data_IF_105761275248
#
_entry.id   IF_105761275248
#
_cell.length_a   1.000
_cell.length_b   1.000
_cell.length_c   1.000
_cell.angle_alpha   90.00
_cell.angle_beta   90.00
_cell.angle_gamma   90.00
#
_symmetry.space_group_name_H-M   'P 1'
#
loop_
_entity.id
_entity.type
_entity.pdbx_description
1 polymer ?
#
# COMPACT_ATOMS: atom_id res chain seq x y z
N UNK A 1 -18.42 -41.96 13.33
CA UNK A 1 -17.61 -40.82 13.08
C UNK A 1 -17.42 -40.57 11.67
N UNK A 2 -17.80 -39.71 11.24
CA UNK A 2 -17.88 -39.48 9.98
C UNK A 2 -16.81 -38.23 9.90
N UNK A 3 -15.36 -38.25 9.14
CA UNK A 3 -14.45 -37.27 8.91
C UNK A 3 -14.69 -36.09 8.06
N UNK A 4 -15.39 -35.02 8.38
CA UNK A 4 -15.54 -34.13 7.41
C UNK A 4 -14.10 -33.51 6.46
N UNK A 5 -13.79 -34.05 5.26
CA UNK A 5 -13.36 -33.27 3.92
C UNK A 5 -13.32 -31.85 4.34
N UNK A 6 -12.25 -31.22 3.78
CA UNK A 6 -12.32 -30.09 3.87
C UNK A 6 -12.54 -29.21 2.60
N UNK A 7 -13.61 -28.67 2.55
CA UNK A 7 -13.99 -28.13 0.84
C UNK A 7 -12.93 -27.04 0.70
N UNK A 8 -12.42 -27.15 -0.35
CA UNK A 8 -11.71 -26.58 -0.72
C UNK A 8 -12.26 -25.93 -1.92
N UNK A 9 -12.64 -24.69 -1.16
CA UNK A 9 -13.20 -23.13 -1.92
C UNK A 9 -12.20 -23.21 -3.35
N UNK A 10 -12.72 -23.37 -4.40
CA UNK A 10 -12.19 -23.15 -5.81
C UNK A 10 -12.90 -21.92 -5.77
N UNK A 11 -11.91 -20.69 -5.80
CA UNK A 11 -12.81 -19.61 -6.00
C UNK A 11 -13.24 -19.99 -7.32
N UNK A 12 -14.40 -19.46 -8.30
CA UNK A 12 -15.19 -19.85 -9.39
C UNK A 12 -13.59 -18.71 -10.32
N UNK A 13 -13.61 -19.07 -11.45
CA UNK A 13 -12.82 -18.49 -12.50
C UNK A 13 -13.62 -17.45 -12.96
N UNK A 14 -12.73 -16.53 -12.76
CA UNK A 14 -12.90 -14.95 -12.71
C UNK A 14 -12.99 -14.77 -14.44
N UNK A 15 -14.09 -13.97 -14.90
CA UNK A 15 -14.16 -13.83 -16.31
C UNK A 15 -12.44 -12.78 -16.62
N UNK A 16 -11.93 -13.29 -17.48
CA UNK A 16 -10.65 -12.52 -18.29
C UNK A 16 -11.27 -10.95 -18.17
N UNK A 17 -12.13 -10.38 -18.25
CA UNK A 17 -12.10 -9.22 -18.68
C UNK A 17 -12.45 -8.50 -17.32
N UNK A 18 -13.41 -9.28 -16.30
CA UNK A 18 -13.67 -9.13 -14.67
C UNK A 18 -12.41 -9.12 -13.68
N UNK A 19 -11.39 -9.62 -14.32
CA UNK A 19 -10.06 -9.83 -13.70
C UNK A 19 -9.02 -8.57 -14.25
N UNK A 20 -8.95 -8.49 -15.22
CA UNK A 20 -8.08 -7.03 -15.75
C UNK A 20 -8.96 -5.77 -15.18
N UNK A 21 -10.56 -5.43 -14.84
CA UNK A 21 -10.99 -4.20 -14.75
C UNK A 21 -10.73 -4.31 -13.26
N UNK A 22 -10.96 -5.64 -12.65
CA UNK A 22 -10.08 -5.56 -10.77
C UNK A 22 -9.17 -5.10 -10.46
N UNK A 23 -7.81 -5.64 -11.48
CA UNK A 23 -6.68 -5.12 -11.43
C UNK A 23 -6.43 -3.34 -11.86
N UNK A 24 -7.09 -2.93 -12.86
CA UNK A 24 -7.18 -1.79 -13.13
C UNK A 24 -7.57 -1.00 -11.59
N UNK A 25 -8.74 -1.17 -11.70
CA UNK A 25 -9.34 -0.40 -10.04
C UNK A 25 -8.31 -0.76 -8.79
N UNK A 26 -7.39 -1.62 -8.94
CA UNK A 26 -6.71 -1.66 -7.97
C UNK A 26 -5.42 -1.07 -7.65
N UNK A 27 -4.74 -0.78 -9.31
CA UNK A 27 -3.85 -0.18 -10.03
C UNK A 27 -3.96 1.15 -9.80
N UNK A 28 -5.10 1.30 -10.11
CA UNK A 28 -5.74 2.62 -9.56
C UNK A 28 -5.00 3.60 -8.26
N UNK A 29 -5.58 2.65 -7.90
CA UNK A 29 -5.45 2.82 -6.01
C UNK A 29 -3.80 2.85 -5.30
N UNK A 30 -2.86 2.40 -5.78
CA UNK A 30 -1.63 2.83 -6.03
C UNK A 30 -1.45 3.33 -6.70
N UNK A 31 -1.42 3.88 -7.70
CA UNK A 31 -1.14 5.11 -8.63
C UNK A 31 -1.49 6.82 -7.68
N UNK A 32 -2.80 6.48 -6.87
CA UNK A 32 -3.81 7.58 -5.93
C UNK A 32 -2.74 7.53 -4.77
N UNK A 33 -1.61 6.93 -4.65
CA UNK A 33 -0.94 6.96 -3.53
C UNK A 33 0.27 8.26 -3.11
N UNK A 34 0.61 8.80 -2.36
CA UNK A 34 1.38 9.94 -2.20
C UNK A 34 2.39 9.97 -2.59
N UNK A 35 2.81 8.99 -2.13
CA UNK A 35 4.47 8.37 -2.84
C UNK A 35 4.67 8.29 -4.10
N UNK A 36 3.50 7.77 -4.83
CA UNK A 36 3.46 7.44 -6.36
C UNK A 36 3.03 8.84 -6.93
N UNK A 37 2.18 9.62 -6.37
CA UNK A 37 1.70 11.22 -6.88
C UNK A 37 2.90 12.31 -6.78
N UNK A 38 3.29 12.41 -5.38
CA UNK A 38 4.10 13.06 -5.22
C UNK A 38 5.62 13.01 -5.10
N UNK A 39 6.13 11.87 -4.98
CA UNK A 39 7.75 11.56 -4.63
C UNK A 39 7.96 10.17 -5.89
N UNK A 40 7.20 10.68 -6.76
CA UNK A 40 7.20 9.21 -8.16
C UNK A 40 8.91 9.32 -8.68
N UNK A 41 9.39 10.12 -8.45
CA UNK A 41 11.31 10.78 -8.82
C UNK A 41 12.47 9.43 -8.14
N UNK A 42 11.84 9.86 -6.73
CA UNK A 42 12.75 9.47 -5.61
C UNK A 42 11.83 7.21 -5.70
N UNK A 43 10.43 7.39 -6.23
CA UNK A 43 10.08 5.49 -6.35
C UNK A 43 11.16 4.86 -7.22
N UNK A 44 11.05 5.83 -8.63
CA UNK A 44 12.54 5.46 -9.51
C UNK A 44 13.71 5.25 -8.79
N UNK A 45 14.30 6.02 -8.58
CA UNK A 45 15.41 6.21 -8.20
C UNK A 45 15.69 5.02 -7.40
N UNK A 46 14.75 4.19 -6.48
CA UNK A 46 15.00 3.26 -5.27
C UNK A 46 14.67 2.26 -6.49
N UNK A 47 13.81 1.87 -7.13
CA UNK A 47 13.34 0.32 -8.09
C UNK A 47 14.66 0.65 -9.13
N UNK A 48 15.63 1.72 -9.60
CA UNK A 48 16.71 1.53 -9.93
C UNK A 48 17.68 0.84 -9.35
N UNK A 49 17.93 1.09 -8.44
CA UNK A 49 18.60 0.33 -7.36
C UNK A 49 20.08 1.35 -7.19
N UNK A 50 19.74 3.24 -7.69
CA UNK A 50 20.45 3.85 -7.88
C UNK A 50 21.71 4.14 -6.60
N UNK A 51 22.61 4.29 -6.43
CA UNK A 51 23.22 4.84 -4.96
C UNK A 51 24.42 5.63 -5.01
N UNK A 52 24.46 6.85 -4.38
CA UNK A 52 25.40 8.09 -4.27
C UNK A 52 26.61 7.50 -3.45
N UNK A 53 27.73 7.09 -4.29
CA UNK A 53 29.13 7.30 -3.47
C UNK A 53 30.15 8.35 -3.87
N UNK A 54 30.05 9.28 -2.40
CA UNK A 54 30.99 10.02 -2.53
C UNK A 54 32.46 9.56 -1.78
N UNK A 55 33.55 9.68 -3.04
CA UNK A 55 34.85 9.38 -2.50
C UNK A 55 35.80 10.09 -2.12
N UNK A 56 36.69 10.18 -1.39
CA UNK A 56 37.56 11.26 -0.91
C UNK A 56 38.26 10.67 -0.61
N UNK A 57 39.28 11.03 -1.68
CA UNK A 57 40.82 10.71 -1.11
C UNK A 57 42.05 11.75 -0.49
N UNK A 58 42.48 11.35 0.61
CA UNK A 58 43.72 11.88 0.52
C UNK A 58 44.90 11.81 -0.41
N UNK A 59 45.51 12.90 -0.67
CA UNK A 59 46.56 12.95 -1.86
C UNK A 59 47.77 12.40 -1.00
N UNK A 60 48.30 12.53 0.13
CA UNK A 60 49.40 12.89 0.31
C UNK A 60 49.84 11.22 1.63
N UNK A 61 48.36 11.07 1.78
CA UNK A 61 48.23 9.59 2.68
C UNK A 61 48.13 8.37 1.57
N UNK A 62 47.32 8.71 0.37
CA UNK A 62 46.35 7.67 -0.60
C UNK A 62 45.38 7.04 0.20
N UNK A 63 44.96 7.62 1.75
CA UNK A 63 43.68 6.81 2.03
C UNK A 63 42.45 7.41 1.40
N UNK A 64 41.58 6.33 0.87
CA UNK A 64 40.37 6.54 0.43
C UNK A 64 39.23 6.62 1.44
N UNK A 65 38.47 7.54 1.75
CA UNK A 65 36.94 7.15 2.66
C UNK A 65 35.72 7.40 1.64
N UNK A 66 34.88 6.61 1.65
CA UNK A 66 34.03 6.14 1.01
C UNK A 66 32.45 6.03 1.50
N UNK A 67 31.39 7.12 1.17
CA UNK A 67 30.49 7.33 1.79
C UNK A 67 29.09 7.36 1.24
N UNK A 68 28.32 6.38 1.25
CA UNK A 68 27.07 5.64 0.45
C UNK A 68 26.00 6.81 1.39
N UNK A 69 25.58 7.41 0.09
CA UNK A 69 23.89 8.44 1.04
C UNK A 69 22.88 7.59 -0.43
N UNK A 70 21.93 7.67 0.65
CA UNK A 70 20.13 7.11 -0.07
C UNK A 70 19.33 8.23 0.40
N UNK A 71 18.61 8.59 -0.15
CA UNK A 71 17.24 8.96 0.47
C UNK A 71 16.43 7.83 0.28
N UNK A 72 15.49 7.81 1.41
CA UNK A 72 14.22 6.71 1.80
C UNK A 72 13.01 7.69 1.80
N UNK A 73 11.95 7.22 1.81
CA UNK A 73 10.42 7.56 2.23
C UNK A 73 10.18 7.65 3.62
N UNK A 74 9.28 8.58 4.05
CA UNK A 74 8.85 7.96 5.57
C UNK A 74 8.43 6.80 5.58
N UNK A 75 8.46 6.04 6.67
CA UNK A 75 8.18 4.52 6.56
C UNK A 75 6.57 4.00 6.63
N UNK A 76 5.91 4.90 7.60
CA UNK A 76 4.23 5.16 7.39
C UNK A 76 3.88 5.14 6.05
N UNK A 77 4.49 5.60 5.90
CA UNK A 77 3.95 6.38 3.58
C UNK A 77 3.85 5.09 3.25
N UNK A 78 5.16 5.01 3.41
CA UNK A 78 5.76 3.62 2.95
C UNK A 78 5.56 1.82 3.12
N UNK A 79 4.53 2.01 4.34
CA UNK A 79 4.27 0.83 4.55
C UNK A 79 2.64 0.33 3.81
N UNK A 80 2.10 1.63 3.55
CA UNK A 80 0.87 2.14 2.95
C UNK A 80 0.92 1.84 1.93
N UNK A 81 2.17 2.02 1.29
CA UNK A 81 2.28 1.55 -0.05
C UNK A 81 2.64 0.35 -0.36
N UNK A 82 3.61 -0.50 -0.13
CA UNK A 82 3.70 -1.73 0.39
C UNK A 82 2.95 -2.65 0.34
N UNK A 83 1.78 -2.54 1.63
CA UNK A 83 0.32 -3.01 1.81
C UNK A 83 -0.25 -2.28 0.09
N UNK A 84 -0.41 -1.66 -0.55
CA UNK A 84 -1.36 -1.61 -1.98
C UNK A 84 -1.09 -2.49 -2.68
N UNK A 85 0.78 -2.84 -3.06
CA UNK A 85 1.35 -3.49 -3.70
C UNK A 85 1.12 -5.09 -4.16
N UNK A 86 1.09 -5.56 -2.36
CA UNK A 86 0.78 -6.74 -2.27
C UNK A 86 0.09 -7.64 -2.93
N UNK A 87 -1.20 -7.23 -3.39
CA UNK A 87 -2.12 -8.20 -3.88
C UNK A 87 -1.78 -8.69 -5.32
N UNK A 88 -1.23 -7.88 -5.85
CA UNK A 88 -0.50 -8.36 -6.90
C UNK A 88 0.79 -9.14 -7.25
N UNK A 89 0.87 -9.28 -5.70
CA UNK A 89 1.79 -10.97 -5.78
C UNK A 89 1.83 -12.16 -4.83
N UNK A 90 0.52 -11.71 -4.57
CA UNK A 90 -0.21 -12.74 -3.65
C UNK A 90 -0.48 -14.11 -4.95
N UNK A 91 -0.41 -15.27 -5.40
CA UNK A 91 -1.27 -16.29 -6.31
C UNK A 91 -2.76 -16.42 -6.36
N UNK A 92 -3.13 -16.61 -4.52
CA UNK A 92 -4.75 -16.43 -4.59
C UNK A 92 -5.03 -14.96 -4.56
N UNK A 93 -4.62 -13.83 -4.80
CA UNK A 93 -5.49 -12.60 -5.13
C UNK A 93 -5.77 -13.19 -6.62
N UNK A 94 -7.50 -12.11 -7.09
CA UNK A 94 -7.60 -12.06 -8.09
C UNK A 94 -6.98 -11.03 -9.43
N UNK A 95 -6.01 -10.26 -8.51
CA UNK A 95 -5.28 -9.59 -9.43
C UNK A 95 -3.57 -9.58 -9.44
N UNK A 96 -3.79 -11.40 -8.97
CA UNK A 96 -2.23 -11.40 -9.37
C UNK A 96 -1.77 -11.24 -10.38
N UNK A 97 -0.38 -10.95 -10.60
CA UNK A 97 0.59 -10.40 -11.61
C UNK A 97 0.30 -11.34 -12.98
N UNK A 98 0.67 -12.65 -13.10
CA UNK A 98 0.29 -13.66 -14.11
C UNK A 98 -0.58 -13.46 -14.43
N UNK A 99 -2.09 -14.07 -13.69
CA UNK A 99 -3.43 -14.44 -13.70
C UNK A 99 -3.58 -12.93 -14.75
N UNK A 100 -3.64 -12.12 -14.37
CA UNK A 100 -4.45 -10.51 -15.11
C UNK A 100 -2.64 -10.90 -16.22
N UNK A 101 -1.51 -10.80 -16.49
CA UNK A 101 -1.41 -11.31 -18.05
C UNK A 101 -2.12 -12.20 -19.12
N UNK A 102 -2.51 -13.32 -18.50
CA UNK A 102 -2.65 -14.66 -19.19
C UNK A 102 -4.20 -13.87 -19.38
N UNK A 103 -5.09 -13.26 -18.83
CA UNK A 103 -6.15 -12.68 -18.76
C UNK A 103 -6.33 -11.15 -19.87
N UNK A 104 -4.72 -11.00 -20.37
CA UNK A 104 -4.51 -10.02 -21.33
C UNK A 104 -4.64 -10.70 -22.90
N UNK A 105 -3.81 -11.72 -22.72
CA UNK A 105 -3.66 -12.65 -23.71
C UNK A 105 -4.65 -13.07 -24.41
N UNK A 106 -5.65 -13.45 -23.36
CA UNK A 106 -7.19 -14.02 -23.71
C UNK A 106 -7.58 -13.17 -24.30
N UNK A 107 -7.78 -11.76 -24.14
CA UNK A 107 -8.59 -10.58 -24.71
C UNK A 107 -8.04 -9.71 -25.43
N UNK A 108 -6.89 -9.67 -25.78
CA UNK A 108 -6.03 -8.95 -26.99
C UNK A 108 -5.59 -10.18 -28.15
N UNK A 109 -5.53 -9.89 -29.10
CA UNK A 109 -5.05 -10.81 -30.13
C UNK A 109 -3.54 -11.17 -30.26
N UNK A 110 -2.94 -12.07 -29.93
CA UNK A 110 -1.06 -12.20 -30.45
C UNK A 110 -0.49 -11.57 -31.08
N UNK A 111 -1.27 -11.42 -32.77
CA UNK A 111 -0.57 -10.54 -33.43
C UNK A 111 -0.58 -8.71 -32.82
N UNK A 112 -1.62 -8.59 -32.26
CA UNK A 112 -1.77 -6.78 -31.53
C UNK A 112 -0.90 -6.55 -30.45
N UNK A 113 -0.63 -7.96 -29.60
CA UNK A 113 -0.08 -7.67 -28.31
C UNK A 113 1.46 -7.51 -29.02
N UNK A 114 2.08 -8.45 -29.74
CA UNK A 114 3.46 -8.88 -30.09
C UNK A 114 4.03 -7.18 -31.05
N UNK A 115 2.72 -6.46 -31.43
CA UNK A 115 3.54 -5.37 -32.20
C UNK A 115 3.49 -4.24 -31.32
N UNK A 116 2.93 -4.15 -30.15
CA UNK A 116 2.52 -3.62 -28.82
C UNK A 116 3.99 -3.67 -27.85
N UNK A 117 3.62 -4.58 -27.14
CA UNK A 117 4.95 -5.07 -26.57
C UNK A 117 5.44 -6.80 -26.68
N UNK A 118 6.31 -7.04 -25.90
CA UNK A 118 6.86 -8.82 -25.61
C UNK A 118 6.17 -8.61 -24.35
N UNK A 119 5.15 -9.67 -24.46
CA UNK A 119 4.12 -9.76 -23.03
C UNK A 119 5.45 -10.99 -22.49
N UNK A 120 5.77 -11.52 -23.03
CA UNK A 120 6.68 -12.80 -22.29
C UNK A 120 8.22 -11.87 -21.39
N UNK A 121 8.74 -10.58 -22.06
CA UNK A 121 9.47 -10.08 -21.33
C UNK A 121 9.03 -9.14 -20.05
N UNK A 122 7.64 -8.68 -20.37
CA UNK A 122 6.80 -8.60 -19.12
C UNK A 122 6.45 -9.58 -18.26
N UNK A 123 6.44 -10.47 -18.87
CA UNK A 123 6.33 -11.69 -17.49
C UNK A 123 7.61 -12.29 -16.95
N UNK A 124 8.37 -11.97 -17.68
CA UNK A 124 9.85 -12.53 -17.19
C UNK A 124 10.49 -11.33 -16.11
N UNK A 125 9.91 -10.16 -16.05
CA UNK A 125 10.50 -8.84 -15.61
C UNK A 125 9.48 -8.98 -14.24
N UNK A 126 8.38 -9.21 -14.23
CA UNK A 126 7.20 -9.78 -13.31
C UNK A 126 7.68 -10.67 -12.18
N UNK A 127 8.03 -11.66 -13.11
CA UNK A 127 8.33 -13.24 -12.23
C UNK A 127 9.51 -12.58 -11.35
N UNK A 128 10.90 -11.79 -12.24
CA UNK A 128 11.74 -11.34 -11.61
C UNK A 128 11.55 -10.65 -10.15
N UNK A 129 10.62 -9.57 -10.11
CA UNK A 129 10.57 -8.56 -9.47
C UNK A 129 10.11 -9.79 -7.89
N UNK A 130 8.92 -10.56 -8.43
CA UNK A 130 7.99 -11.45 -7.25
C UNK A 130 8.49 -12.47 -6.44
N UNK A 131 9.09 -13.09 -7.99
CA UNK A 131 9.74 -14.34 -7.30
C UNK A 131 11.56 -15.01 -7.28
N UNK A 132 11.83 -13.83 -7.64
CA UNK A 132 13.54 -14.12 -7.06
C UNK A 132 13.89 -13.99 -6.08
N UNK A 133 12.99 -14.73 -5.31
CA UNK A 133 13.69 -14.57 -3.92
C UNK A 133 14.76 -15.42 -3.72
N UNK A 134 15.67 -15.98 -3.85
CA UNK A 134 17.00 -16.61 -3.72
C UNK A 134 18.24 -15.21 -4.97
N UNK A 135 17.75 -14.66 -5.53
CA UNK A 135 19.24 -13.76 -6.38
C UNK A 135 18.18 -12.17 -5.98
N UNK A 136 19.52 -11.70 -6.02
CA UNK A 136 19.75 -10.14 -5.55
C UNK A 136 18.77 -9.47 -7.00
N UNK A 137 17.75 -8.63 -6.45
CA UNK A 137 17.76 -7.56 -7.94
C UNK A 137 18.29 -6.19 -7.13
N UNK A 138 19.13 -5.94 -6.31
CA UNK A 138 20.31 -4.75 -6.43
C UNK A 138 21.45 -5.39 -5.52
N UNK A 139 21.42 -5.71 -4.54
CA UNK A 139 22.19 -6.35 -3.66
C UNK A 139 22.65 -7.42 -2.85
N UNK A 140 23.46 -7.99 -2.16
CA UNK A 140 23.80 -8.77 -1.38
C UNK A 140 24.27 -8.31 -0.44
N UNK A 141 23.85 -8.40 1.00
CA UNK A 141 24.46 -8.57 2.24
C UNK A 141 25.27 -9.47 2.57
N UNK A 142 26.38 -9.39 2.66
CA UNK A 142 27.67 -10.46 3.18
C UNK A 142 27.94 -10.34 4.46
N UNK A 143 28.06 -11.44 5.43
CA UNK A 143 28.65 -11.24 6.59
C UNK A 143 29.19 -12.51 6.99
N UNK A 144 30.21 -12.55 7.85
CA UNK A 144 30.57 -13.94 8.18
C UNK A 144 29.72 -15.39 8.14
N UNK A 145 28.22 -15.11 8.94
CA UNK A 145 27.30 -16.39 8.86
C UNK A 145 26.51 -16.38 7.62
N UNK A 146 27.10 -15.95 6.64
CA UNK A 146 26.46 -16.14 5.04
C UNK A 146 25.95 -14.63 4.65
N UNK A 147 25.35 -15.37 3.75
CA UNK A 147 24.72 -13.65 2.68
C UNK A 147 23.30 -13.75 2.21
N UNK A 148 22.40 -12.98 2.64
CA UNK A 148 21.29 -12.31 2.30
C UNK A 148 21.15 -11.27 1.13
N UNK A 149 19.79 -11.63 -0.07
CA UNK A 149 19.76 -10.82 -0.80
C UNK A 149 18.70 -9.50 -0.47
N UNK A 150 18.63 -8.52 -0.89
CA UNK A 150 17.87 -7.36 -0.78
C UNK A 150 16.44 -8.04 -0.76
N UNK A 151 15.91 -8.95 -1.62
CA UNK A 151 14.66 -9.57 -1.87
C UNK A 151 14.19 -10.53 -0.19
N UNK A 152 15.46 -11.06 0.29
CA UNK A 152 15.16 -11.91 1.04
C UNK A 152 14.90 -10.93 2.31
N UNK A 153 16.03 -9.24 2.64
CA UNK A 153 15.87 -8.75 3.27
C UNK A 153 14.22 -7.95 3.18
N UNK A 154 14.01 -7.31 2.03
CA UNK A 154 12.57 -7.11 2.31
C UNK A 154 11.14 -7.85 2.81
N UNK A 155 11.53 -9.48 2.57
CA UNK A 155 10.37 -10.45 2.84
C UNK A 155 10.61 -10.37 4.48
N UNK A 156 11.73 -10.18 4.93
CA UNK A 156 12.06 -10.30 6.54
C UNK A 156 11.48 -8.99 7.15
N UNK A 157 11.42 -7.65 6.22
CA UNK A 157 11.01 -5.94 7.12
C UNK A 157 9.14 -6.55 7.08
N UNK A 158 8.51 -6.98 5.80
CA UNK A 158 7.60 -6.95 5.87
C UNK A 158 6.76 -8.03 6.63
N UNK A 159 7.65 -8.95 6.84
CA UNK A 159 6.45 -10.12 7.76
C UNK A 159 7.40 -10.17 9.20
N UNK A 160 8.13 -9.45 9.43
CA UNK A 160 8.83 -9.26 11.23
C UNK A 160 8.43 -8.11 11.62
N UNK A 161 8.49 -7.10 10.56
CA UNK A 161 8.79 -5.66 11.54
C UNK A 161 7.57 -4.96 11.20
N UNK A 162 7.26 -4.96 9.23
CA UNK A 162 5.89 -4.31 9.39
C UNK A 162 4.06 -4.62 9.60
N UNK A 163 4.23 -5.45 8.83
CA UNK A 163 2.90 -6.22 8.52
C UNK A 163 2.35 -7.67 9.44
N UNK A 164 3.53 -8.38 10.10
CA UNK A 164 3.33 -9.38 10.47
C UNK A 164 4.21 -9.22 11.93
N UNK A 165 4.05 -10.15 12.99
CA UNK A 165 5.10 -10.71 14.35
C UNK A 165 5.86 -11.50 13.91
N UNK A 166 6.47 -12.00 12.79
CA UNK A 166 6.87 -13.47 12.57
C UNK A 166 8.92 -13.01 13.41
N UNK A 167 9.24 -13.69 13.55
CA UNK A 167 11.00 -14.02 14.22
C UNK A 167 11.51 -14.48 13.35
N UNK A 168 12.56 -13.33 12.94
CA UNK A 168 13.58 -13.83 11.81
C UNK A 168 14.11 -14.92 12.55
N UNK A 169 14.24 -16.01 11.51
CA UNK A 169 15.22 -16.88 11.60
C UNK A 169 16.40 -17.41 11.32
N UNK A 170 16.74 -16.06 10.40
CA UNK A 170 17.80 -16.15 9.41
C UNK A 170 18.97 -15.43 10.76
N UNK A 171 20.28 -16.00 11.15
CA UNK A 171 21.27 -15.81 12.01
C UNK A 171 21.47 -14.48 11.07
N UNK A 172 22.09 -14.60 9.92
CA UNK A 172 22.45 -12.92 9.11
C UNK A 172 21.03 -11.89 9.44
N UNK A 173 20.09 -12.51 9.29
CA UNK A 173 18.91 -11.37 8.93
C UNK A 173 19.02 -11.07 10.92
N UNK A 174 18.90 -11.74 11.79
CA UNK A 174 19.09 -10.89 13.06
C UNK A 174 20.30 -9.86 13.14
N UNK A 175 21.32 -10.39 12.74
CA UNK A 175 22.50 -9.29 12.92
C UNK A 175 22.17 -7.98 12.30
N UNK A 176 21.49 -7.66 11.08
CA UNK A 176 20.93 -6.88 10.56
C UNK A 176 19.70 -5.92 11.68
N UNK A 177 20.28 -4.73 11.49
CA UNK A 177 19.24 -3.44 11.85
C UNK A 177 17.94 -3.17 11.10
N UNK A 178 16.73 -3.07 11.35
CA UNK A 178 15.52 -2.47 11.28
C UNK A 178 16.17 -1.62 9.91
N UNK A 179 17.10 -0.72 9.52
CA UNK A 179 17.42 0.30 8.66
C UNK A 179 17.68 -0.19 7.36
N UNK A 180 18.21 -1.40 7.94
CA UNK A 180 19.20 -2.08 6.74
C UNK A 180 17.87 -3.16 6.04
N UNK A 181 17.43 -3.49 6.66
CA UNK A 181 16.11 -4.45 6.12
C UNK A 181 14.89 -3.46 5.76
N UNK A 182 14.60 -2.41 6.17
CA UNK A 182 13.94 -1.19 5.23
C UNK A 182 14.51 -0.60 4.25
N UNK A 183 15.62 0.05 4.38
CA UNK A 183 16.79 -0.09 2.79
C UNK A 183 16.05 -1.02 1.73
N UNK A 184 16.35 -2.67 1.83
CA UNK A 184 16.07 -3.27 0.80
C UNK A 184 14.26 -3.48 0.88
N UNK A 185 13.53 -2.92 0.86
CA UNK A 185 12.43 -3.13 1.07
C UNK A 185 11.68 -1.95 0.06
N UNK A 186 12.66 -1.02 0.31
CA UNK A 186 11.99 0.25 -0.22
C UNK A 186 12.44 0.20 -1.95
N UNK A 187 14.02 -0.45 -2.12
CA UNK A 187 13.99 -0.94 -3.59
C UNK A 187 12.97 -1.52 -4.21
N UNK A 188 12.93 -2.95 -3.25
CA UNK A 188 11.99 -3.88 -4.08
C UNK A 188 10.56 -3.85 -4.11
N UNK A 189 10.12 -3.24 -3.27
CA UNK A 189 8.50 -2.58 -3.31
C UNK A 189 8.76 -1.46 -4.52
N UNK A 190 9.34 -0.48 -4.72
CA UNK A 190 9.44 0.16 -6.04
C UNK A 190 9.27 -0.39 -7.18
N UNK A 191 10.01 -1.16 -7.31
CA UNK A 191 10.63 -2.11 -8.20
C UNK A 191 8.60 -2.99 -8.87
N UNK A 192 8.45 -3.06 -7.57
CA UNK A 192 6.97 -3.87 -8.08
C UNK A 192 5.92 -2.64 -7.96
N UNK A 193 6.11 -1.70 -7.63
CA UNK A 193 5.12 -0.47 -7.50
C UNK A 193 5.49 -0.07 -9.32
N UNK A 194 6.62 -0.18 -9.81
CA UNK A 194 7.14 0.04 -11.39
C UNK A 194 6.23 -0.74 -12.13
N UNK A 195 6.25 -1.94 -12.04
CA UNK A 195 5.77 -3.15 -12.73
C UNK A 195 4.22 -3.27 -13.08
N UNK A 196 3.17 -2.85 -11.28
CA UNK A 196 2.15 -2.20 -11.55
C UNK A 196 2.25 -1.34 -12.46
N UNK A 197 2.99 0.00 -12.01
CA UNK A 197 2.63 1.18 -12.88
C UNK A 197 2.61 0.73 -14.60
N UNK A 198 3.43 -0.03 -15.03
CA UNK A 198 3.79 -0.10 -16.26
C UNK A 198 2.69 -0.91 -16.78
N UNK A 199 2.11 -2.17 -16.09
CA UNK A 199 0.94 -2.91 -16.43
C UNK A 199 -0.18 -2.08 -16.97
N UNK A 200 -0.63 -1.50 -15.78
CA UNK A 200 -1.48 -0.25 -15.78
C UNK A 200 -1.72 0.66 -16.77
N UNK A 201 -0.33 1.34 -17.34
CA UNK A 201 -0.48 2.10 -18.54
C UNK A 201 -0.20 1.01 -19.76
N UNK A 202 -0.04 0.05 -19.84
CA UNK A 202 0.13 -0.82 -21.27
C UNK A 202 -1.81 -0.98 -21.35
N UNK A 203 -2.60 -1.74 -19.75
CA UNK A 203 -4.07 -1.55 -20.04
C UNK A 203 -5.02 -0.46 -20.58
N UNK A 204 -4.09 0.75 -20.04
CA UNK A 204 -5.20 1.94 -20.20
C UNK A 204 -4.63 2.29 -22.01
N UNK A 205 -3.21 2.01 -22.65
CA UNK A 205 -2.72 2.25 -23.90
C UNK A 205 -4.49 1.60 -24.96
N UNK A 206 -4.24 0.08 -24.61
CA UNK A 206 -5.38 -0.98 -25.14
C UNK A 206 -6.23 -0.24 -25.43
N UNK A 207 -6.94 -0.30 -24.20
CA UNK A 207 -8.22 0.58 -24.00
C UNK A 207 -8.42 1.74 -25.28
N UNK A 208 -7.65 3.23 -24.90
CA UNK A 208 -7.18 4.12 -25.63
C UNK A 208 -7.39 4.30 -27.17
N UNK A 209 -6.98 2.84 -27.52
CA UNK A 209 -6.63 2.26 -28.94
C UNK A 209 -7.82 1.71 -29.72
N UNK A 210 -9.10 1.50 -28.47
CA UNK A 210 -9.65 0.24 -28.77
C UNK A 210 -9.22 -0.97 -29.21
N UNK A 211 -8.52 -1.05 -28.55
CA UNK A 211 -7.76 -2.44 -28.65
C UNK A 211 -8.68 -4.02 -27.54
N UNK A 212 -8.73 -3.53 -26.46
CA UNK A 212 -9.02 -3.96 -25.56
C UNK A 212 -10.22 -2.99 -24.90
N UNK A 213 -11.77 -3.79 -24.83
CA UNK A 213 -13.23 -3.34 -24.51
C UNK A 213 -13.36 -3.45 -22.95
N UNK A 214 -12.99 -2.79 -21.91
CA UNK A 214 -13.42 -2.75 -20.69
C UNK A 214 -14.43 -1.54 -20.29
N UNK A 215 -15.09 -1.75 -19.30
CA UNK A 215 -16.38 -1.15 -18.94
C UNK A 215 -15.19 0.17 -18.51
N UNK A 216 -15.86 1.60 -18.97
CA UNK A 216 -15.48 2.88 -19.06
C UNK A 216 -15.35 3.33 -16.85
N UNK A 217 -16.17 2.79 -16.60
CA UNK A 217 -16.48 3.26 -15.22
C UNK A 217 -15.22 2.67 -14.65
N UNK A 218 -14.62 1.64 -14.83
CA UNK A 218 -13.33 1.47 -14.01
C UNK A 218 -12.07 2.37 -14.19
N UNK A 219 -12.44 3.14 -15.10
CA UNK A 219 -11.46 3.96 -14.78
C UNK A 219 -11.56 5.40 -14.26
N UNK A 220 -12.90 5.85 -14.12
CA UNK A 220 -13.75 6.74 -13.15
C UNK A 220 -13.92 6.95 -12.28
N UNK A 221 -13.89 5.41 -11.79
CA UNK A 221 -14.78 5.10 -9.62
C UNK A 221 -13.82 5.67 -8.77
N UNK A 222 -14.03 6.48 -7.99
CA UNK A 222 -13.31 6.52 -6.91
C UNK A 222 -12.51 5.40 -6.14
N UNK A 223 -11.52 5.30 -6.55
CA UNK A 223 -10.49 4.39 -5.70
C UNK A 223 -9.94 4.75 -4.24
N UNK A 224 -10.44 5.95 -4.01
CA UNK A 224 -10.33 6.80 -2.46
C UNK A 224 -11.31 7.22 -1.72
N UNK A 225 -11.64 7.40 -0.24
CA UNK A 225 -12.58 7.74 0.22
C UNK A 225 -12.51 8.92 0.32
N UNK A 226 -13.97 9.68 0.39
CA UNK A 226 -13.66 11.10 0.69
C UNK A 226 -13.20 11.27 2.44
N UNK A 227 -12.79 12.06 2.55
CA UNK A 227 -11.70 12.64 4.09
C UNK A 227 -13.29 13.63 4.62
N UNK A 228 -14.26 13.77 4.20
CA UNK A 228 -15.31 14.41 4.71
C UNK A 228 -16.60 13.96 4.09
N UNK A 229 -17.30 13.96 5.71
CA UNK A 229 -18.93 13.49 5.26
C UNK A 229 -19.76 14.61 5.26
N UNK A 230 -20.66 14.40 5.01
CA UNK A 230 -21.66 15.59 5.07
C UNK A 230 -22.85 14.39 5.39
N UNK A 231 -23.44 14.51 6.64
CA UNK A 231 -24.53 13.47 7.52
C UNK A 231 -26.04 14.72 7.37
N UNK A 232 -26.80 14.58 6.74
CA UNK A 232 -27.67 15.58 6.75
C UNK A 232 -28.74 14.36 7.92
N UNK A 233 -28.92 14.79 8.96
CA UNK A 233 -29.37 14.88 10.62
C UNK A 233 -30.41 15.68 10.78
N UNK A 234 -31.00 15.22 11.92
CA UNK A 234 -32.15 16.05 12.73
C UNK A 234 -31.23 15.70 14.14
N UNK A 235 -30.77 16.94 14.69
CA UNK A 235 -30.32 16.57 16.41
C UNK A 235 -31.57 17.03 17.27
N UNK A 236 -31.57 16.28 18.59
CA UNK A 236 -32.48 16.60 18.93
C UNK A 236 -31.89 16.25 21.03
N UNK A 237 -32.35 17.67 22.04
CA UNK A 237 -32.35 17.66 22.78
C UNK A 237 -33.14 17.17 24.03
N UNK A 238 -32.91 16.24 24.99
CA UNK A 238 -33.72 16.27 26.00
C UNK A 238 -33.30 16.50 27.67
N UNK A 239 -33.79 16.68 28.58
CA UNK A 239 -33.55 16.91 29.98
C UNK A 239 -32.46 16.06 30.12
N UNK A 240 -31.77 15.49 30.81
CA UNK A 240 -31.04 14.65 31.93
C UNK A 240 -31.98 13.60 32.82
N UNK A 241 -32.24 12.27 32.43
CA UNK A 241 -32.78 11.48 32.74
C UNK A 241 -34.42 10.95 31.65
N UNK A 242 -34.61 11.59 30.68
CA UNK A 242 -34.93 11.60 29.35
C UNK A 242 -35.67 10.14 29.46
N UNK A 243 -36.12 9.06 29.25
CA UNK A 243 -35.97 7.75 27.98
C UNK A 243 -35.94 8.34 26.64
N UNK A 244 -34.65 6.81 26.39
CA UNK A 244 -34.11 7.22 25.17
C UNK A 244 -35.27 6.61 24.31
N UNK A 245 -35.61 7.49 23.15
CA UNK A 245 -36.49 7.40 22.33
C UNK A 245 -36.30 5.98 21.66
N UNK A 246 -36.85 4.95 21.21
CA UNK A 246 -36.64 3.70 20.39
C UNK A 246 -37.37 3.89 19.04
N UNK A 247 -37.67 4.84 18.86
CA UNK A 247 -38.89 5.35 17.12
C UNK A 247 -38.41 7.02 17.36
N UNK A 248 -37.60 6.95 16.23
CA UNK A 248 -37.35 8.37 15.69
C UNK A 248 -38.64 9.14 14.56
N UNK A 249 -39.37 8.70 14.20
CA UNK A 249 -40.68 8.85 13.00
C UNK A 249 -41.42 10.12 14.04
N UNK A 250 -41.33 9.52 15.31
CA UNK A 250 -42.65 10.39 16.23
C UNK A 250 -42.08 10.82 17.28
N UNK A 251 -41.17 11.72 17.74
CA UNK A 251 -40.00 12.20 18.53
C UNK A 251 -41.51 13.03 19.73
N UNK A 252 -41.79 12.90 20.97
CA UNK A 252 -42.46 13.92 21.85
C UNK A 252 -42.11 15.43 21.56
N UNK A 253 -42.44 16.37 21.16
CA UNK A 253 -41.63 17.76 20.86
C UNK A 253 -41.80 18.47 21.92
N UNK A 254 -42.22 17.94 23.90
CA UNK A 254 -42.55 18.27 24.60
C UNK A 254 -41.20 18.17 25.41
N UNK A 255 -40.63 16.54 24.91
CA UNK A 255 -39.66 16.26 25.53
C UNK A 255 -38.23 16.78 24.89
N UNK A 256 -38.51 15.89 23.65
CA UNK A 256 -37.37 15.80 22.55
C UNK A 256 -37.39 17.44 21.85
N UNK A 257 -36.46 18.18 21.71
CA UNK A 257 -37.04 19.33 21.23
C UNK A 257 -35.46 19.39 20.21
N UNK A 258 -35.56 20.17 19.14
CA UNK A 258 -34.73 19.89 17.90
C UNK A 258 -33.04 21.03 18.84
N UNK A 259 -31.89 20.73 18.61
CA UNK A 259 -30.82 21.36 19.61
C UNK A 259 -30.53 22.42 18.89
N UNK A 260 -31.12 23.39 18.09
CA UNK A 260 -30.88 24.89 17.68
C UNK A 260 -31.87 25.46 18.04
N UNK A 261 -33.19 25.26 19.00
CA UNK A 261 -34.18 25.80 20.12
C UNK A 261 -33.44 25.86 21.69
N UNK A 262 -32.54 25.22 21.47
CA UNK A 262 -31.69 24.95 22.94
C UNK A 262 -30.16 25.61 23.29
N UNK A 263 -30.28 27.00 22.57
CA UNK A 263 -29.10 28.30 22.83
C UNK A 263 -27.75 28.02 23.79
N UNK A 264 -28.70 27.60 25.12
CA UNK A 264 -27.39 27.24 26.10
C UNK A 264 -27.01 26.29 26.26
N UNK A 265 -27.50 25.07 25.65
CA UNK A 265 -26.87 23.95 25.23
C UNK A 265 -25.58 24.64 24.38
N UNK A 266 -25.82 24.92 23.18
CA UNK A 266 -24.61 25.29 22.45
C UNK A 266 -23.81 26.26 22.78
N UNK A 267 -24.02 27.04 23.58
CA UNK A 267 -23.21 28.24 23.93
C UNK A 267 -22.19 27.45 25.42
N UNK A 268 -22.61 26.49 26.11
CA UNK A 268 -21.52 25.96 27.21
C UNK A 268 -21.02 24.89 26.78
N UNK A 269 -21.11 24.57 25.30
CA UNK A 269 -19.63 23.68 24.84
C UNK A 269 -18.28 24.42 24.24
N UNK A 270 -18.45 25.70 23.88
CA UNK A 270 -17.42 26.48 23.75
C UNK A 270 -16.63 26.83 25.35
N UNK A 271 -16.49 26.66 26.10
CA UNK A 271 -15.54 26.89 27.18
C UNK A 271 -15.28 25.89 27.82
N UNK A 272 -14.91 25.00 27.13
CA UNK A 272 -14.36 23.33 27.62
C UNK A 272 -13.31 23.10 26.90
N UNK A 273 -12.13 24.19 26.89
CA UNK A 273 -10.30 24.06 26.66
C UNK A 273 -9.93 23.98 28.33
N UNK A 274 -8.56 23.25 28.39
CA UNK A 274 -8.43 22.59 29.56
C UNK A 274 -7.42 23.71 30.19
N UNK A 275 -8.10 24.26 31.51
CA UNK A 275 -7.40 25.12 32.38
C UNK A 275 -6.29 24.82 32.91
N UNK A 276 -4.94 24.90 32.72
CA UNK A 276 -3.40 24.72 33.16
C UNK A 276 -3.41 24.92 34.71
N UNK A 277 -3.30 23.37 35.21
CA UNK A 277 -3.37 22.80 36.71
C UNK A 277 -1.86 22.94 36.98
N UNK A 278 -0.74 24.16 37.02
CA UNK A 278 0.29 24.20 37.82
C UNK A 278 0.08 24.67 38.90
N UNK A 279 -0.24 24.05 40.02
CA UNK A 279 -0.38 24.89 41.42
C UNK A 279 0.33 23.96 42.60
N UNK A 280 1.69 24.50 42.75
CA UNK A 280 1.87 23.69 43.96
C UNK A 280 1.42 23.86 44.75
N UNK A 281 1.46 22.85 45.87
CA UNK A 281 1.76 22.45 47.31
C UNK A 281 2.93 22.74 47.89
N UNK A 282 3.41 23.41 48.65
CA UNK A 282 4.08 23.00 49.74
C UNK A 282 4.14 21.72 50.94
N UNK A 283 5.53 20.74 51.10
CA UNK A 283 4.88 20.09 52.41
C UNK A 283 5.80 20.80 53.62
N UNK A 284 4.84 20.29 54.58
CA UNK A 284 5.67 20.85 55.97
C UNK A 284 6.57 19.25 56.26
#
# INVERSE_FOLDING_TARGET
MSVAVPIVSVMPALDPRERVERFVLRARKVMAHSLVRDRSDLLKELASGTIKVQIQVDTVTGEATHQFSMELPPEEAFESFAARVRPFTIPKEPVYWAVVLDALEELVSEDTLANIIDIEDLRAHWKTVVEGKKVAQAFYVVTEKGQLSDVQLAEMWLNSDALHTQLIQSEVGKELSLDQRYRAATGVYARLGSCVNATHYLVKYLVEEGLLELDPEVFTLPVLAKTSVEIKGAVYSAELGAEMPTDLSNLDPEVWRPIHKDIDLLASSEHGSPEDGSSREPEE
#
